data_IF_583849743388
#
_entry.id   IF_583849743388
#
_cell.length_a   1.000
_cell.length_b   1.000
_cell.length_c   1.000
_cell.angle_alpha   90.00
_cell.angle_beta   90.00
_cell.angle_gamma   90.00
#
_symmetry.space_group_name_H-M   'P 1'
#
loop_
_entity.id
_entity.type
_entity.pdbx_description
1 polymer ?
#
# COMPACT_ATOMS: atom_id res chain seq x y z
N UNK A 1 -32.63 14.84 2.37
CA UNK A 1 -31.00 14.79 2.05
C UNK A 1 -30.48 14.09 3.68
N UNK A 2 -30.53 12.79 3.58
CA UNK A 2 -30.43 11.92 4.37
C UNK A 2 -28.45 11.63 4.43
N UNK A 3 -28.16 12.25 5.63
CA UNK A 3 -26.62 12.01 5.30
C UNK A 3 -25.73 10.64 5.54
N UNK A 4 -24.77 9.86 4.91
CA UNK A 4 -24.38 8.78 4.26
C UNK A 4 -22.99 8.43 5.75
N UNK A 5 -23.29 9.24 6.18
CA UNK A 5 -22.49 9.17 7.51
C UNK A 5 -22.98 8.64 9.11
N UNK A 6 -24.30 7.82 8.92
CA UNK A 6 -25.06 7.16 10.43
C UNK A 6 -24.37 5.62 10.02
N UNK A 7 -23.80 5.35 11.04
CA UNK A 7 -22.34 3.96 10.87
C UNK A 7 -23.95 2.79 10.91
N UNK A 8 -25.20 3.45 11.28
CA UNK A 8 -26.56 2.29 11.43
C UNK A 8 -26.98 1.88 10.08
N UNK A 9 -26.69 3.21 8.80
CA UNK A 9 -27.13 3.00 7.66
C UNK A 9 -26.13 2.03 6.86
N UNK A 10 -25.35 2.69 7.37
CA UNK A 10 -23.70 1.28 6.17
C UNK A 10 -24.06 -0.21 7.14
N UNK A 11 -24.59 -0.15 8.60
CA UNK A 11 -24.66 -1.82 8.63
C UNK A 11 -25.20 -2.21 8.07
N UNK A 12 -27.01 -1.16 8.27
CA UNK A 12 -28.32 -1.63 7.61
C UNK A 12 -28.23 -2.60 6.07
N UNK A 13 -27.28 -1.89 5.25
CA UNK A 13 -26.71 -2.29 4.31
C UNK A 13 -25.66 -3.27 3.91
N UNK A 14 -25.11 -3.17 4.61
CA UNK A 14 -24.36 -4.65 4.78
C UNK A 14 -25.13 -5.89 5.33
N UNK A 15 -25.73 -5.46 6.15
CA UNK A 15 -26.57 -6.36 6.86
C UNK A 15 -27.83 -7.50 5.47
N UNK A 16 -28.13 -6.13 5.07
CA UNK A 16 -29.60 -6.77 3.85
C UNK A 16 -28.97 -7.41 2.62
N UNK A 17 -27.18 -7.24 2.23
CA UNK A 17 -26.35 -7.64 1.09
C UNK A 17 -25.83 -8.61 1.43
N UNK A 18 -25.47 -9.15 3.03
CA UNK A 18 -25.36 -10.79 3.72
C UNK A 18 -26.53 -10.95 3.84
N UNK A 19 -27.35 -11.04 3.96
CA UNK A 19 -28.86 -11.94 4.05
C UNK A 19 -28.86 -12.23 2.38
N UNK A 20 -29.23 -11.56 1.50
CA UNK A 20 -29.58 -11.55 0.26
C UNK A 20 -28.40 -12.95 0.08
N UNK A 21 -27.14 -12.52 0.19
CA UNK A 21 -26.01 -13.52 -0.64
C UNK A 21 -25.56 -14.84 0.27
N UNK A 22 -26.15 -14.83 1.60
CA UNK A 22 -25.85 -16.07 2.34
C UNK A 22 -27.33 -17.15 3.05
N UNK A 23 -27.96 -15.90 2.64
CA UNK A 23 -29.28 -16.71 3.77
C UNK A 23 -29.07 -16.56 5.20
N UNK A 24 -30.20 -16.96 5.95
CA UNK A 24 -30.22 -16.67 6.94
C UNK A 24 -29.50 -17.52 8.21
N UNK A 25 -28.93 -18.75 6.94
CA UNK A 25 -27.51 -19.36 7.71
C UNK A 25 -25.95 -19.30 7.82
N UNK A 26 -26.24 -18.23 7.02
CA UNK A 26 -25.09 -17.20 6.74
C UNK A 26 -25.01 -15.90 7.61
N UNK A 27 -25.81 -15.32 8.46
CA UNK A 27 -25.71 -14.58 8.92
C UNK A 27 -25.55 -15.05 10.42
N UNK A 28 -25.87 -16.03 10.65
CA UNK A 28 -25.75 -16.53 12.21
C UNK A 28 -24.31 -17.12 11.99
N UNK A 29 -23.72 -17.58 10.91
CA UNK A 29 -22.13 -18.16 10.75
C UNK A 29 -21.71 -16.93 10.82
N UNK A 30 -21.51 -15.54 10.41
CA UNK A 30 -20.62 -14.17 10.29
C UNK A 30 -21.05 -13.36 11.78
N UNK A 31 -22.21 -13.59 12.23
CA UNK A 31 -21.94 -12.66 13.14
C UNK A 31 -21.54 -13.43 14.88
N UNK A 32 -20.61 -14.75 14.00
CA UNK A 32 -19.93 -15.55 15.26
C UNK A 32 -18.65 -15.47 15.22
N UNK A 33 -18.34 -14.33 14.55
CA UNK A 33 -17.02 -13.88 14.38
C UNK A 33 -16.57 -13.36 16.18
N UNK A 34 -15.70 -14.12 16.33
CA UNK A 34 -15.79 -13.90 17.94
C UNK A 34 -14.87 -12.71 18.09
N UNK A 35 -15.39 -11.65 18.69
CA UNK A 35 -15.12 -10.23 19.15
C UNK A 35 -13.35 -10.13 18.92
N UNK A 36 -12.67 -11.32 19.50
CA UNK A 36 -11.27 -11.15 19.73
C UNK A 36 -10.32 -11.62 18.00
N UNK A 37 -11.49 -12.20 17.47
CA UNK A 37 -10.72 -12.46 15.86
C UNK A 37 -10.57 -11.06 15.16
N UNK A 38 -11.49 -10.22 15.39
CA UNK A 38 -12.11 -9.13 14.97
C UNK A 38 -11.15 -7.80 15.22
N UNK A 39 -10.75 -8.09 16.88
CA UNK A 39 -10.03 -7.15 17.32
C UNK A 39 -8.26 -7.45 16.95
N UNK A 40 -8.11 -9.06 16.98
CA UNK A 40 -6.46 -9.15 16.79
C UNK A 40 -6.61 -8.56 14.81
N UNK A 41 -7.10 -9.25 13.95
CA UNK A 41 -7.32 -8.06 12.74
C UNK A 41 -7.16 -6.98 12.60
N UNK A 42 -7.70 -6.02 13.47
CA UNK A 42 -7.51 -4.37 13.52
C UNK A 42 -6.56 -4.09 13.72
N UNK A 43 -5.95 -4.93 15.25
CA UNK A 43 -4.59 -4.65 15.50
C UNK A 43 -3.65 -4.94 14.36
N UNK A 44 -3.79 -5.98 14.12
CA UNK A 44 -3.07 -6.10 12.49
C UNK A 44 -3.24 -5.35 11.85
N UNK A 45 -3.87 -5.13 11.13
CA UNK A 45 -4.17 -4.21 9.96
C UNK A 45 -3.62 -2.43 10.62
N UNK A 46 -4.31 -1.75 11.05
CA UNK A 46 -3.61 -0.89 11.88
C UNK A 46 -2.45 -0.22 12.24
N UNK A 47 -1.53 -1.49 13.33
CA UNK A 47 0.01 -1.66 13.26
C UNK A 47 0.49 -1.99 11.61
N UNK A 48 0.36 -2.88 11.12
CA UNK A 48 0.87 -2.62 9.85
C UNK A 48 1.20 -1.40 9.15
N UNK A 49 -0.50 -0.83 8.54
CA UNK A 49 -0.40 0.25 7.56
C UNK A 49 0.35 1.31 8.59
N UNK A 50 0.53 1.60 9.78
CA UNK A 50 0.91 2.84 10.89
C UNK A 50 2.76 2.49 10.77
N UNK A 51 2.76 1.72 10.62
CA UNK A 51 4.40 1.36 10.54
C UNK A 51 4.41 1.23 9.10
N UNK A 52 4.32 1.28 8.23
CA UNK A 52 4.70 1.31 6.65
C UNK A 52 4.59 2.87 6.25
N UNK A 53 3.14 3.85 6.54
CA UNK A 53 3.25 5.01 6.60
C UNK A 53 4.86 5.78 6.93
N UNK A 54 4.65 5.46 8.70
CA UNK A 54 5.55 5.88 9.20
C UNK A 54 7.01 5.44 8.24
N UNK A 55 6.93 4.23 8.21
CA UNK A 55 8.78 3.87 7.02
C UNK A 55 8.69 5.05 5.89
N UNK A 56 7.42 5.27 5.23
CA UNK A 56 7.44 5.88 3.84
C UNK A 56 7.84 7.77 4.07
N UNK A 57 7.36 7.87 5.00
CA UNK A 57 7.17 9.30 5.83
C UNK A 57 8.91 9.36 6.34
N UNK A 58 9.55 8.65 7.16
CA UNK A 58 11.02 8.68 7.34
C UNK A 58 11.63 8.46 6.59
N UNK A 59 11.60 7.78 5.67
CA UNK A 59 11.84 7.89 4.13
C UNK A 59 12.38 9.02 3.02
N UNK A 60 11.29 9.87 3.26
CA UNK A 60 11.16 10.69 2.55
C UNK A 60 11.90 12.17 3.36
N UNK A 61 12.04 11.50 4.55
CA UNK A 61 12.77 12.84 5.33
C UNK A 61 13.97 12.40 4.73
N UNK A 62 14.81 11.29 4.25
CA UNK A 62 15.78 11.71 4.16
C UNK A 62 16.52 12.23 2.80
N UNK A 63 15.31 12.98 1.76
CA UNK A 63 15.64 13.97 0.73
C UNK A 63 16.12 15.28 1.54
N UNK A 64 16.31 15.55 2.69
CA UNK A 64 15.99 16.59 3.57
C UNK A 64 17.73 16.57 3.55
N UNK A 65 18.18 15.69 3.91
CA UNK A 65 19.87 15.58 4.23
C UNK A 65 20.87 15.70 2.76
N UNK A 66 21.61 17.21 3.10
CA UNK A 66 22.34 17.22 1.97
C UNK A 66 23.72 16.14 1.17
N UNK A 67 23.72 15.56 2.36
CA UNK A 67 24.86 14.66 2.19
C UNK A 67 24.17 13.18 1.28
N UNK A 68 22.72 12.75 0.93
CA UNK A 68 22.45 12.33 -0.31
C UNK A 68 22.14 13.49 -1.35
N UNK A 69 22.14 14.39 -1.35
CA UNK A 69 22.26 15.37 -2.66
C UNK A 69 22.57 15.12 -4.11
N UNK A 70 23.32 14.30 -4.45
CA UNK A 70 24.15 13.94 -5.50
C UNK A 70 23.03 12.52 -6.35
N UNK A 71 22.76 11.95 -5.24
CA UNK A 71 22.32 10.71 -5.55
C UNK A 71 20.84 10.54 -5.68
N UNK A 72 20.03 11.57 -5.18
CA UNK A 72 18.95 12.03 -4.91
C UNK A 72 18.39 12.99 -6.55
N UNK A 73 16.89 12.98 -6.71
CA UNK A 73 16.46 13.86 -8.30
C UNK A 73 16.54 15.49 -6.48
N UNK A 74 16.84 16.33 -7.77
CA UNK A 74 16.48 17.44 -7.05
C UNK A 74 15.60 17.87 -6.38
N UNK A 75 15.77 18.05 -4.85
CA UNK A 75 14.38 19.38 -4.08
C UNK A 75 14.08 20.41 -4.52
N UNK A 76 12.94 20.08 -4.12
CA UNK A 76 12.23 21.75 -4.48
C UNK A 76 10.93 22.08 -3.75
N UNK A 77 10.70 23.70 -3.30
CA UNK A 77 9.12 23.33 -2.50
C UNK A 77 8.14 22.67 -4.04
N UNK A 78 7.31 21.95 -3.14
CA UNK A 78 6.08 21.50 -3.80
C UNK A 78 4.87 22.21 -3.25
N UNK A 79 5.08 22.16 -2.25
CA UNK A 79 3.71 23.19 -1.38
C UNK A 79 2.73 21.95 -0.93
N UNK A 80 1.76 22.80 -0.44
CA UNK A 80 1.07 22.09 -0.11
C UNK A 80 -0.22 20.68 -0.34
N UNK A 81 0.15 19.21 -0.08
CA UNK A 81 -0.32 18.29 -0.48
C UNK A 81 -1.69 18.28 -0.84
N UNK A 82 -2.06 19.14 -0.05
CA UNK A 82 -4.19 18.86 0.00
C UNK A 82 -4.58 19.87 -1.18
N UNK A 83 -3.64 21.06 -1.71
CA UNK A 83 -3.67 21.63 -3.16
C UNK A 83 -2.60 20.91 -4.31
N UNK A 84 -1.31 21.02 -3.60
CA UNK A 84 -1.28 20.46 -5.13
C UNK A 84 -1.54 19.01 -5.82
N UNK A 85 -1.86 18.22 -5.04
CA UNK A 85 -1.82 16.39 -5.51
C UNK A 85 -2.73 15.91 -6.30
N UNK A 86 -3.60 16.60 -6.39
CA UNK A 86 -4.51 16.50 -6.86
C UNK A 86 -6.03 15.25 -6.67
N UNK A 87 -5.71 15.14 -5.36
CA UNK A 87 -6.36 13.28 -5.42
C UNK A 87 -7.68 13.67 -5.29
N UNK A 88 -8.21 12.61 -5.86
CA UNK A 88 -9.59 12.16 -6.68
C UNK A 88 -9.79 11.18 -5.80
N UNK A 89 -11.60 11.05 -5.94
CA UNK A 89 -11.95 9.88 -5.48
C UNK A 89 -11.50 8.31 -6.11
N UNK A 90 -11.33 8.47 -7.41
CA UNK A 90 -10.85 7.65 -8.50
C UNK A 90 -9.44 7.12 -7.95
N UNK A 91 -8.89 7.93 -7.79
CA UNK A 91 -7.09 8.27 -7.29
C UNK A 91 -7.02 7.22 -5.96
N UNK A 92 -7.63 7.46 -5.41
CA UNK A 92 -7.77 6.72 -3.60
C UNK A 92 -8.32 5.19 -4.10
N UNK A 93 -9.68 5.20 -4.94
CA UNK A 93 -10.27 4.29 -4.85
C UNK A 93 -9.19 3.54 -5.78
N UNK A 94 -8.73 3.25 -6.66
CA UNK A 94 -7.99 2.66 -7.86
C UNK A 94 -6.78 2.05 -7.02
N UNK A 95 -6.41 3.10 -5.88
CA UNK A 95 -5.15 2.55 -5.02
C UNK A 95 -4.94 1.56 -4.55
N UNK A 96 -6.56 1.05 -3.81
CA UNK A 96 -6.97 0.10 -3.03
C UNK A 96 -7.45 -1.11 -3.84
N UNK A 97 -8.12 -0.82 -5.16
CA UNK A 97 -8.60 -1.76 -5.95
C UNK A 97 -7.20 -2.39 -6.55
N UNK A 98 -6.16 -1.59 -6.90
CA UNK A 98 -5.21 -2.66 -7.65
C UNK A 98 -3.73 -3.11 -6.10
N UNK A 99 -3.80 -3.00 -5.13
CA UNK A 99 -3.58 -3.57 -3.65
C UNK A 99 -3.88 -4.66 -3.62
N UNK A 100 -5.43 -4.80 -3.58
CA UNK A 100 -6.27 -5.83 -3.33
C UNK A 100 -6.53 -7.05 -4.10
N UNK A 101 -6.09 -6.61 -5.93
CA UNK A 101 -6.17 -7.27 -6.89
C UNK A 101 -4.88 -8.14 -6.71
N UNK A 102 -3.66 -7.75 -6.22
CA UNK A 102 -2.41 -8.07 -5.44
C UNK A 102 -2.45 -9.11 -4.32
N UNK A 103 -3.01 -8.45 -3.60
CA UNK A 103 -3.12 -9.20 -2.24
C UNK A 103 -4.00 -10.30 -2.63
N UNK A 104 -5.07 -10.44 -3.36
CA UNK A 104 -5.59 -11.94 -3.61
C UNK A 104 -4.95 -13.24 -3.73
N UNK A 105 -3.70 -13.35 -4.27
CA UNK A 105 -3.11 -14.34 -3.99
C UNK A 105 -2.39 -14.85 -2.75
N UNK A 106 -2.47 -13.99 -2.00
CA UNK A 106 -1.86 -14.42 -0.30
C UNK A 106 -3.07 -15.35 0.29
N UNK A 107 -3.85 -15.70 -0.66
CA UNK A 107 -4.90 -16.41 -0.25
C UNK A 107 -5.55 -16.01 1.74
N UNK A 108 -5.68 -14.78 2.03
CA UNK A 108 -5.98 -14.35 3.40
C UNK A 108 -6.34 -13.26 3.77
N UNK A 109 -7.02 -12.68 4.59
CA UNK A 109 -8.22 -11.58 4.44
C UNK A 109 -6.90 -10.38 5.23
N UNK A 110 -6.17 -10.58 5.84
CA UNK A 110 -5.64 -9.64 6.52
C UNK A 110 -4.69 -9.02 5.73
N UNK A 111 -4.10 -9.79 5.01
CA UNK A 111 -2.77 -9.88 3.93
C UNK A 111 -3.77 -8.97 2.33
N UNK A 112 -4.81 -9.57 2.21
CA UNK A 112 -5.56 -8.71 1.66
C UNK A 112 -5.83 -7.28 1.48
N UNK A 113 -6.35 -7.22 2.57
CA UNK A 113 -6.89 -5.81 3.21
C UNK A 113 -5.34 -5.05 3.84
N UNK A 114 -4.47 -5.46 3.81
CA UNK A 114 -3.34 -4.57 4.50
C UNK A 114 -2.66 -4.06 2.47
N UNK A 115 -2.40 -5.03 1.81
CA UNK A 115 -1.97 -5.01 -0.35
C UNK A 115 -2.97 -3.56 -0.66
N UNK A 116 -4.44 -3.74 -0.19
CA UNK A 116 -5.17 -2.45 -0.58
C UNK A 116 -4.78 -1.52 0.33
N UNK A 117 -4.54 -1.62 1.61
CA UNK A 117 -4.05 -0.30 2.43
C UNK A 117 -2.68 0.20 2.38
N UNK A 118 -1.60 -0.50 1.94
CA UNK A 118 -0.65 -0.08 1.84
C UNK A 118 -0.19 1.12 0.50
N UNK A 119 -0.80 1.22 -0.67
CA UNK A 119 -0.72 1.61 -1.69
C UNK A 119 -1.25 2.98 -0.95
N UNK A 120 -1.83 3.43 -0.78
CA UNK A 120 -2.67 4.95 0.64
C UNK A 120 -0.82 5.05 1.32
N UNK A 121 -1.32 4.35 1.82
CA UNK A 121 -0.05 4.50 3.02
C UNK A 121 1.25 4.96 2.88
N UNK A 122 1.61 4.71 0.97
CA UNK A 122 3.13 4.88 0.75
C UNK A 122 2.67 6.14 0.70
N UNK A 123 1.67 6.85 0.19
CA UNK A 123 1.51 8.63 0.11
C UNK A 123 1.81 9.42 0.88
N UNK A 124 1.94 8.56 2.36
CA UNK A 124 2.88 9.60 3.59
C UNK A 124 4.17 9.73 3.46
N UNK A 125 4.69 9.04 2.35
CA UNK A 125 6.03 10.02 1.71
C UNK A 125 5.94 11.84 1.97
N UNK A 126 4.39 12.14 1.35
CA UNK A 126 3.62 13.68 0.78
C UNK A 126 3.94 14.04 2.38
N UNK A 127 3.55 13.74 3.73
CA UNK A 127 3.64 14.47 4.85
C UNK A 127 4.65 14.97 5.45
N UNK A 128 6.10 15.11 4.28
CA UNK A 128 7.10 16.07 4.45
C UNK A 128 6.69 16.87 3.92
N UNK A 129 5.87 17.57 2.89
CA UNK A 129 5.27 18.78 2.02
C UNK A 129 4.68 19.60 2.87
N UNK A 130 4.24 19.24 4.44
CA UNK A 130 3.49 20.21 5.34
C UNK A 130 4.65 20.84 6.02
N UNK A 131 5.50 20.28 6.40
CA UNK A 131 6.75 21.20 7.01
C UNK A 131 7.17 22.41 6.14
N UNK A 132 6.74 22.44 4.82
CA UNK A 132 7.29 23.86 3.63
C UNK A 132 8.48 23.85 3.77
N UNK A 133 9.00 22.83 3.45
CA UNK A 133 10.48 22.75 3.34
C UNK A 133 10.88 21.94 1.61
N UNK A 134 11.97 22.50 1.34
CA UNK A 134 12.36 21.78 0.17
C UNK A 134 12.49 20.01 0.15
N UNK A 135 11.75 19.31 -0.22
CA UNK A 135 11.99 18.38 -0.54
C UNK A 135 11.98 17.53 -1.87
N UNK A 136 12.61 16.09 -1.89
CA UNK A 136 12.33 14.88 -3.26
C UNK A 136 11.02 14.57 -3.16
N UNK A 137 10.36 15.03 -4.18
CA UNK A 137 8.97 14.85 -4.57
C UNK A 137 9.05 12.91 -4.66
N UNK A 138 8.15 12.45 -4.12
CA UNK A 138 7.78 10.59 -4.78
C UNK A 138 9.07 10.03 -3.76
N UNK A 139 9.53 10.28 -2.85
CA UNK A 139 10.90 9.35 -2.41
C UNK A 139 10.43 8.04 -2.13
N UNK A 140 9.35 7.91 -1.66
CA UNK A 140 8.85 6.57 -1.60
C UNK A 140 9.09 5.58 -2.52
N UNK A 141 8.32 6.35 -3.57
CA UNK A 141 7.81 5.84 -4.76
C UNK A 141 9.41 4.81 -5.76
N UNK A 142 10.63 4.22 -4.86
CA UNK A 142 12.00 3.76 -5.63
C UNK A 142 11.58 2.33 -5.19
N UNK A 143 12.69 2.11 -6.17
CA UNK A 143 12.94 0.32 -5.62
C UNK A 143 13.54 0.34 -4.60
N UNK A 144 14.63 1.43 -4.38
CA UNK A 144 15.04 1.44 -2.76
C UNK A 144 14.47 1.02 -1.37
N UNK A 145 13.38 1.99 -1.74
CA UNK A 145 12.55 2.34 -0.35
C UNK A 145 11.53 0.60 -0.24
N UNK A 146 11.21 0.30 -1.50
CA UNK A 146 10.75 -1.00 -1.71
C UNK A 146 11.46 -1.86 -1.09
N UNK A 147 12.68 -2.31 -1.55
CA UNK A 147 13.58 -3.24 -1.03
C UNK A 147 13.76 -3.05 0.51
N UNK A 148 14.07 -1.98 1.17
CA UNK A 148 14.63 -2.13 2.32
C UNK A 148 13.00 -1.84 3.09
N UNK A 149 11.78 -1.64 3.01
CA UNK A 149 10.69 -1.77 3.69
C UNK A 149 10.49 -3.31 3.90
N UNK A 150 11.28 -4.44 2.81
CA UNK A 150 11.08 -5.79 3.31
C UNK A 150 10.80 -6.37 4.60
N UNK A 151 12.41 -6.16 4.77
CA UNK A 151 13.44 -6.79 6.05
C UNK A 151 12.48 -6.19 7.33
N UNK A 152 11.99 -5.06 7.06
CA UNK A 152 11.74 -3.81 8.26
C UNK A 152 10.20 -4.08 8.35
N UNK A 153 9.23 -4.60 7.50
CA UNK A 153 8.06 -5.13 7.58
C UNK A 153 7.37 -6.41 7.85
N UNK A 154 8.47 -7.40 7.48
CA UNK A 154 8.90 -9.10 7.90
C UNK A 154 9.08 -9.20 9.10
N UNK A 155 9.74 -7.89 10.15
CA UNK A 155 10.08 -8.42 11.15
C UNK A 155 9.53 -7.67 12.14
N UNK A 156 8.96 -5.97 12.08
CA UNK A 156 8.30 -5.40 12.48
C UNK A 156 6.86 -6.21 13.62
N UNK A 157 6.28 -7.33 13.00
CA UNK A 157 4.96 -7.99 13.63
C UNK A 157 5.59 -8.87 14.58
N UNK A 158 6.35 -10.01 13.92
CA UNK A 158 6.35 -11.64 14.49
C UNK A 158 7.15 -12.21 14.20
N UNK A 159 8.49 -11.55 13.22
CA UNK A 159 9.59 -12.29 12.90
C UNK A 159 9.61 -13.15 11.67
N UNK A 160 9.95 -12.89 10.42
CA UNK A 160 9.84 -13.01 9.33
C UNK A 160 8.85 -13.31 8.67
N UNK A 161 7.63 -12.67 8.66
CA UNK A 161 6.32 -12.40 7.80
C UNK A 161 6.63 -12.60 6.14
N UNK A 162 6.79 -13.34 5.83
CA UNK A 162 7.04 -13.50 4.02
C UNK A 162 5.98 -12.61 3.76
N UNK A 163 5.04 -12.94 3.85
CA UNK A 163 3.90 -12.40 2.87
C UNK A 163 3.62 -10.83 2.96
N UNK A 164 4.16 -10.32 4.38
CA UNK A 164 3.66 -8.54 4.91
C UNK A 164 5.09 -8.26 4.29
N UNK A 165 5.99 -8.80 3.99
CA UNK A 165 7.62 -8.27 3.03
C UNK A 165 7.16 -8.40 1.90
N UNK A 166 6.35 -8.60 1.09
CA UNK A 166 6.21 -8.69 -0.37
C UNK A 166 5.33 -8.24 -0.54
N UNK A 167 4.27 -7.94 0.13
CA UNK A 167 3.15 -6.84 0.25
C UNK A 167 3.84 -5.50 0.28
N UNK A 168 4.94 -5.37 1.19
CA UNK A 168 5.49 -3.87 1.25
C UNK A 168 6.16 -3.16 0.37
N UNK A 169 7.01 -4.51 -0.76
CA UNK A 169 7.39 -4.10 -2.28
C UNK A 169 6.43 -4.27 -2.92
N UNK A 170 5.52 -5.30 -3.22
CA UNK A 170 4.28 -5.21 -4.34
C UNK A 170 3.59 -3.73 -4.16
N UNK A 171 3.41 -3.15 -2.81
CA UNK A 171 2.57 -1.76 -2.94
C UNK A 171 3.34 -0.82 -3.44
N UNK A 172 4.42 -1.02 -3.52
CA UNK A 172 5.07 0.25 -4.58
C UNK A 172 4.75 0.01 -5.35
N UNK A 173 5.24 -0.86 -6.04
CA UNK A 173 4.50 -1.34 -7.89
C UNK A 173 3.50 -1.37 -7.72
N UNK A 174 2.54 -1.25 -7.00
CA UNK A 174 0.96 -0.88 -7.27
C UNK A 174 0.62 -0.12 -7.39
N UNK A 175 1.41 1.15 -6.53
CA UNK A 175 0.91 2.37 -6.48
C UNK A 175 1.21 3.12 -8.06
N UNK A 176 2.80 2.32 -8.20
CA UNK A 176 3.41 3.64 -9.33
C UNK A 176 2.35 2.80 -10.73
N UNK A 177 2.20 1.46 -10.36
CA UNK A 177 1.11 0.97 -12.23
C UNK A 177 -0.29 2.07 -11.94
N UNK A 178 -0.67 2.13 -10.54
CA UNK A 178 -2.19 2.97 -10.89
C UNK A 178 -2.18 4.36 -11.84
N UNK A 179 -0.84 5.09 -10.61
CA UNK A 179 -0.66 6.23 -11.17
C UNK A 179 -0.01 6.57 -12.86
N UNK A 180 0.41 5.50 -13.19
CA UNK A 180 0.67 5.14 -14.92
C UNK A 180 -0.60 5.24 -15.55
N UNK A 181 -1.57 4.11 -15.01
CA UNK A 181 -2.80 4.32 -15.84
C UNK A 181 -3.72 4.84 -15.25
N UNK A 182 -3.69 5.60 -14.54
CA UNK A 182 -4.21 7.25 -14.31
C UNK A 182 -4.01 8.29 -15.12
N UNK A 183 -2.78 8.55 -15.44
CA UNK A 183 -1.78 9.76 -16.08
C UNK A 183 -2.26 9.22 -17.40
N UNK A 184 -2.39 7.94 -18.02
CA UNK A 184 -2.68 7.65 -19.45
C UNK A 184 -1.54 8.38 -20.07
N UNK A 185 -1.80 9.04 -21.50
CA UNK A 185 -0.75 9.23 -21.79
C UNK A 185 -0.07 10.67 -21.37
N UNK A 186 -0.01 11.40 -20.37
CA UNK A 186 0.65 12.63 -19.88
C UNK A 186 1.55 12.22 -18.88
N UNK A 187 1.69 10.58 -18.44
CA UNK A 187 2.39 9.64 -17.96
C UNK A 187 2.59 10.53 -16.61
N UNK A 188 3.81 9.34 -15.31
CA UNK A 188 3.37 9.79 -14.54
C UNK A 188 5.30 9.46 -14.18
N UNK A 189 6.00 10.74 -13.22
CA UNK A 189 7.31 10.31 -13.16
C UNK A 189 7.82 9.89 -11.10
N UNK A 190 8.77 9.39 -11.67
CA UNK A 190 9.27 8.47 -10.13
C UNK A 190 10.74 8.68 -9.95
N UNK A 191 10.99 8.68 -8.95
CA UNK A 191 12.54 8.69 -8.87
C UNK A 191 13.00 6.52 -8.61
N UNK A 192 12.60 5.75 -9.31
CA UNK A 192 12.65 4.11 -9.38
C UNK A 192 14.01 3.70 -9.45
N UNK A 193 15.29 5.04 -9.53
CA UNK A 193 16.11 3.97 -9.80
C UNK A 193 17.02 4.63 -8.73
N UNK A 194 16.85 5.37 -7.69
CA UNK A 194 17.61 5.99 -6.72
C UNK A 194 18.51 4.72 -6.00
N UNK A 195 19.81 4.83 -5.40
CA UNK A 195 20.39 6.03 -5.86
C UNK A 195 21.30 5.97 -7.01
N UNK A 196 20.77 4.52 -7.70
CA UNK A 196 22.00 3.87 -8.69
C UNK A 196 22.05 5.59 -9.68
N UNK A 197 20.32 5.91 -10.14
CA UNK A 197 20.45 7.60 -10.93
C UNK A 197 19.67 8.66 -10.20
N UNK A 198 19.70 10.02 -9.88
CA UNK A 198 19.04 11.08 -9.35
C UNK A 198 18.09 11.27 -10.48
N UNK A 199 17.93 10.84 -11.77
CA UNK A 199 16.74 10.92 -12.91
C UNK A 199 15.54 10.53 -12.34
N UNK A 200 14.21 11.28 -12.78
CA UNK A 200 12.98 10.86 -12.47
C UNK A 200 12.71 10.50 -13.98
N UNK A 201 12.26 8.73 -13.35
CA UNK A 201 11.57 8.26 -14.77
C UNK A 201 10.56 8.41 -15.03
N UNK A 202 9.88 8.98 -16.24
CA UNK A 202 8.75 9.10 -17.19
C UNK A 202 8.74 7.76 -17.41
N UNK A 203 6.93 7.69 -17.07
CA UNK A 203 6.05 6.13 -17.44
C UNK A 203 5.07 6.72 -17.77
N UNK A 204 4.49 5.70 -19.01
CA UNK A 204 3.29 6.13 -19.45
C UNK A 204 2.51 5.22 -20.45
N UNK A 205 1.57 5.51 -20.44
CA UNK A 205 0.50 4.33 -21.70
C UNK A 205 0.28 3.28 -21.12
N UNK A 206 0.68 2.02 -21.65
CA UNK A 206 0.50 0.34 -21.01
C UNK A 206 1.89 0.54 -20.21
N UNK A 207 2.99 1.02 -19.38
CA UNK A 207 3.81 0.69 -18.75
C UNK A 207 3.07 0.10 -17.36
N UNK A 208 1.96 0.91 -16.75
CA UNK A 208 1.42 0.15 -15.47
C UNK A 208 1.39 -1.58 -15.52
N UNK A 209 0.94 -2.19 -16.85
CA UNK A 209 0.99 -3.50 -16.76
C UNK A 209 2.41 -4.23 -16.23
N UNK A 210 3.39 -3.92 -16.54
CA UNK A 210 4.47 -4.54 -16.24
C UNK A 210 4.75 -4.21 -14.74
N UNK A 211 4.13 -3.24 -14.10
CA UNK A 211 4.69 -3.09 -12.15
C UNK A 211 3.33 -3.56 -11.55
N UNK A 212 1.77 -3.95 -12.39
CA UNK A 212 1.34 -4.87 -11.94
C UNK A 212 1.69 -6.47 -11.98
N UNK A 213 1.90 -7.02 -13.09
CA UNK A 213 2.60 -8.06 -13.00
C UNK A 213 3.33 -8.20 -12.36
N UNK A 214 4.68 -7.62 -11.72
CA UNK A 214 5.88 -7.63 -11.23
C UNK A 214 5.25 -7.49 -9.51
N UNK A 215 3.92 -6.66 -9.45
CA UNK A 215 3.68 -6.61 -7.86
C UNK A 215 3.15 -8.11 -7.64
N UNK A 216 2.28 -8.64 -8.58
CA UNK A 216 1.74 -10.05 -8.79
C UNK A 216 2.91 -11.52 -8.10
N UNK A 217 3.83 -11.64 -9.24
CA UNK A 217 4.82 -12.44 -9.11
C UNK A 217 5.67 -12.38 -7.51
N UNK A 218 5.64 -10.93 -6.90
CA UNK A 218 6.60 -11.05 -5.93
C UNK A 218 6.09 -11.00 -4.55
N UNK A 219 4.24 -11.22 -4.45
CA UNK A 219 3.36 -11.49 -3.47
C UNK A 219 3.25 -12.59 -3.77
N UNK A 220 3.03 -13.27 -4.97
CA UNK A 220 2.96 -14.78 -5.08
C UNK A 220 4.08 -15.38 -4.41
N UNK A 221 5.05 -15.07 -4.58
CA UNK A 221 6.29 -15.57 -3.94
C UNK A 221 6.73 -15.86 -2.65
N UNK A 222 6.15 -14.74 -1.99
CA UNK A 222 5.95 -14.31 -0.43
C UNK A 222 5.12 -15.36 -0.02
N UNK A 223 3.85 -15.12 -0.33
CA UNK A 223 2.85 -16.46 -0.04
C UNK A 223 3.20 -17.41 -0.43
N UNK A 224 4.11 -18.50 -1.49
CA UNK A 224 4.49 -19.67 -1.64
C UNK A 224 5.83 -19.76 -0.55
N UNK A 225 6.66 -19.22 0.04
CA UNK A 225 7.74 -18.90 0.92
C UNK A 225 6.93 -19.42 2.28
N UNK A 226 5.83 -18.21 2.39
CA UNK A 226 5.01 -18.24 3.57
C UNK A 226 4.75 -19.79 4.16
N UNK A 227 3.97 -20.76 3.03
CA UNK A 227 3.60 -21.76 2.73
C UNK A 227 4.54 -22.89 3.19
N UNK A 228 5.63 -22.93 2.70
CA UNK A 228 7.14 -24.07 2.51
C UNK A 228 7.01 -23.93 4.43
N UNK A 229 7.33 -22.30 5.10
CA UNK A 229 7.84 -22.70 6.18
C UNK A 229 7.08 -23.15 7.54
N UNK A 230 5.62 -23.19 7.10
CA UNK A 230 4.63 -23.86 7.62
C UNK A 230 4.72 -25.12 7.83
N UNK A 231 4.94 -25.93 6.36
CA UNK A 231 4.98 -27.22 6.52
C UNK A 231 6.28 -28.06 6.73
N UNK A 232 7.47 -27.35 6.90
CA UNK A 232 8.53 -27.91 7.48
C UNK A 232 8.75 -28.10 9.46
N UNK A 233 7.73 -26.52 9.47
CA UNK A 233 7.57 -27.18 10.70
C UNK A 233 6.48 -28.16 11.69
N UNK A 234 5.95 -29.20 10.74
CA UNK A 234 4.69 -29.90 11.08
C UNK A 234 5.43 -31.47 10.70
N UNK A 235 6.68 -31.38 10.22
CA UNK A 235 7.83 -32.57 10.34
C UNK A 235 8.53 -32.55 11.36
#
# INVERSE_FOLDING_TARGET
MTRLGDSRIVAQILHKLIAYHFGQNGEKRLLKIPATKSSILLKFILKSSGIYAGLATAFSLIGIFPIFGEYLPKSYLIGNPLVVSGISIEHVVGHVVFGLIVGFVTFSIRYILVAGLFPIALDSDHLVQFLNIDAVPRLGHSFLFGIISVPIMMYAIGKKDYRLGAISMASVLTHISFDILLSGKSGSQFPILIPVSNKMLMLIGQDWIFFLLAALIICATGTFFAKNLTNKTQI
#
